data_IF_347935929859
#
_entry.id   IF_347935929859
#
_cell.length_a   1.000
_cell.length_b   1.000
_cell.length_c   1.000
_cell.angle_alpha   90.00
_cell.angle_beta   90.00
_cell.angle_gamma   90.00
#
_symmetry.space_group_name_H-M   'P 1'
#
loop_
_entity.id
_entity.type
_entity.pdbx_description
1 polymer ?
#
# COMPACT_ATOMS: atom_id res chain seq x y z
N UNK A 1 0.33 -8.68 0.66
CA UNK A 1 -0.91 -9.54 -0.03
C UNK A 1 0.34 -10.19 -1.16
N UNK A 2 1.28 -9.73 -1.71
CA UNK A 2 1.94 -10.30 -3.03
C UNK A 2 2.76 -11.75 -2.24
N UNK A 3 3.27 -11.49 -1.09
CA UNK A 3 4.11 -13.37 -0.10
C UNK A 3 2.94 -13.93 -0.33
N UNK A 4 1.42 -13.65 0.49
CA UNK A 4 0.35 -14.79 0.82
C UNK A 4 0.01 -14.99 -0.45
N UNK A 5 -0.07 -14.38 -1.64
CA UNK A 5 -0.35 -14.77 -3.07
C UNK A 5 0.42 -15.67 -3.76
N UNK A 6 2.24 -15.51 -3.78
CA UNK A 6 3.29 -16.64 -4.22
C UNK A 6 2.74 -17.57 -3.12
N UNK A 7 2.58 -17.96 -1.54
CA UNK A 7 2.45 -18.38 -0.91
C UNK A 7 1.33 -19.18 -0.92
N UNK A 8 0.48 -19.39 -1.85
CA UNK A 8 -1.55 -19.61 -2.04
C UNK A 8 -0.81 -20.83 -3.25
N UNK A 9 0.09 -19.58 -4.26
CA UNK A 9 0.47 -20.46 -5.75
C UNK A 9 1.18 -22.13 -5.38
N UNK A 10 2.44 -21.47 -4.64
CA UNK A 10 3.24 -22.12 -4.56
C UNK A 10 2.62 -23.84 -3.71
N UNK A 11 1.61 -23.70 -2.54
CA UNK A 11 1.04 -24.82 -2.00
C UNK A 11 0.31 -25.48 -2.83
N UNK A 12 -0.73 -24.95 -3.62
CA UNK A 12 -0.96 -25.43 -4.90
C UNK A 12 -0.74 -26.19 -6.11
N UNK A 13 0.81 -25.91 -5.91
CA UNK A 13 1.47 -26.91 -6.93
C UNK A 13 2.67 -27.86 -5.83
N UNK A 14 1.94 -27.87 -4.73
CA UNK A 14 2.62 -29.08 -3.47
C UNK A 14 4.35 -28.95 -3.22
N UNK A 15 3.97 -27.46 -3.24
CA UNK A 15 5.52 -27.17 -2.60
C UNK A 15 4.76 -26.74 -0.75
N UNK A 16 6.09 -27.47 0.02
CA UNK A 16 6.48 -27.16 1.09
C UNK A 16 6.43 -25.74 1.53
N UNK A 17 5.87 -24.76 2.33
CA UNK A 17 6.23 -23.17 2.36
C UNK A 17 5.93 -23.36 3.81
N UNK A 18 6.69 -21.92 4.11
CA UNK A 18 6.28 -21.40 5.58
C UNK A 18 6.77 -19.37 4.84
N UNK A 19 5.38 -19.04 5.49
CA UNK A 19 5.51 -17.40 5.77
C UNK A 19 5.54 -16.84 7.14
N UNK A 20 6.79 -16.23 7.26
CA UNK A 20 7.76 -15.92 8.55
C UNK A 20 7.29 -14.49 8.30
N UNK A 21 5.95 -13.56 9.56
CA UNK A 21 5.49 -12.26 9.02
C UNK A 21 6.23 -11.70 10.42
N UNK A 22 6.11 -10.33 10.48
CA UNK A 22 6.99 -9.27 11.42
C UNK A 22 5.20 -8.94 12.30
N UNK A 23 4.62 -9.02 11.85
CA UNK A 23 3.37 -8.40 12.47
C UNK A 23 2.76 -9.98 14.03
N UNK A 24 2.32 -9.12 14.91
CA UNK A 24 2.20 -10.09 16.06
C UNK A 24 1.15 -11.26 16.18
N UNK A 25 -0.08 -10.99 14.74
CA UNK A 25 -1.18 -11.90 14.41
C UNK A 25 -1.51 -11.18 13.40
N UNK A 26 -2.23 -12.01 13.08
CA UNK A 26 -3.37 -11.95 11.90
C UNK A 26 -4.65 -10.82 12.01
N UNK A 27 -4.96 -10.11 13.06
CA UNK A 27 -5.96 -9.46 13.21
C UNK A 27 -4.49 -7.94 13.30
N UNK A 28 -3.86 -7.41 12.94
CA UNK A 28 -2.78 -6.64 12.68
C UNK A 28 -3.31 -6.17 11.68
N UNK A 29 -3.76 -4.18 12.03
CA UNK A 29 -4.12 -3.94 10.89
C UNK A 29 -3.07 -3.11 9.72
N UNK A 30 -3.47 -3.43 8.61
CA UNK A 30 -2.53 -2.85 7.32
C UNK A 30 -2.89 -1.57 7.41
N UNK A 31 -2.00 -0.47 7.30
CA UNK A 31 -2.74 0.64 6.90
C UNK A 31 -2.56 1.45 5.87
N UNK A 32 -3.49 2.12 4.72
CA UNK A 32 -3.39 2.52 4.09
C UNK A 32 -4.41 1.71 3.11
N UNK A 33 -5.76 2.70 2.69
CA UNK A 33 -6.81 2.45 1.66
C UNK A 33 -6.98 1.26 0.88
N UNK A 34 -7.42 1.57 -0.02
CA UNK A 34 -7.92 0.27 -0.83
C UNK A 34 -6.76 -0.16 -2.07
N UNK A 35 -6.87 -1.09 -3.00
CA UNK A 35 -6.41 -1.19 -3.93
C UNK A 35 -7.39 -1.80 -4.74
N UNK A 36 -6.81 -1.57 -6.41
CA UNK A 36 -7.74 -1.72 -7.15
C UNK A 36 -6.81 -2.90 -7.73
N UNK A 37 -7.34 -3.87 -8.16
CA UNK A 37 -7.02 -5.18 -8.95
C UNK A 37 -7.06 -4.87 -10.33
N UNK A 38 -5.92 -4.92 -11.37
CA UNK A 38 -6.20 -4.85 -13.02
C UNK A 38 -6.36 -6.11 -13.49
N UNK A 39 -7.16 -6.21 -14.58
CA UNK A 39 -7.73 -7.44 -15.18
C UNK A 39 -6.29 -8.76 -15.92
N UNK A 40 -5.46 -7.59 -16.18
CA UNK A 40 -4.13 -8.37 -16.87
C UNK A 40 -2.66 -8.70 -15.17
N UNK A 41 -2.98 -8.36 -14.11
CA UNK A 41 -2.15 -8.61 -13.22
C UNK A 41 -2.65 -9.12 -11.76
N UNK A 42 -3.34 -8.07 -10.49
CA UNK A 42 -3.83 -8.64 -9.80
C UNK A 42 -5.51 -9.55 -9.80
N UNK A 43 -5.79 -9.26 -10.80
CA UNK A 43 -7.05 -10.01 -10.98
C UNK A 43 -6.68 -11.49 -11.84
N UNK A 44 -5.41 -11.10 -12.71
CA UNK A 44 -4.86 -13.18 -12.61
C UNK A 44 -4.16 -13.77 -12.09
N UNK A 45 -3.63 -12.69 -11.10
CA UNK A 45 -3.02 -13.42 -9.97
C UNK A 45 -4.35 -13.98 -8.99
N UNK A 46 -5.42 -13.44 -8.85
CA UNK A 46 -6.55 -14.16 -8.08
C UNK A 46 -7.19 -15.13 -8.35
N UNK A 47 -7.13 -14.98 -9.92
CA UNK A 47 -7.45 -15.83 -10.77
C UNK A 47 -6.84 -17.59 -10.61
N UNK A 48 -5.60 -17.62 -10.42
CA UNK A 48 -4.85 -18.28 -10.66
C UNK A 48 -5.04 -18.76 -9.39
N UNK A 49 -4.98 -18.29 -8.58
CA UNK A 49 -4.83 -18.34 -6.80
C UNK A 49 -6.16 -19.32 -6.29
N UNK A 50 -7.68 -19.11 -7.04
CA UNK A 50 -8.50 -19.32 -7.13
C UNK A 50 -9.46 -19.08 -6.48
N UNK A 51 -9.19 -17.95 -6.23
CA UNK A 51 -9.99 -16.39 -5.54
C UNK A 51 -10.44 -15.56 -5.80
N UNK A 52 -10.32 -15.51 -7.18
CA UNK A 52 -11.30 -14.32 -8.49
C UNK A 52 -12.84 -14.14 -7.85
N UNK A 53 -13.51 -14.94 -7.98
CA UNK A 53 -15.04 -14.65 -7.09
C UNK A 53 -15.22 -14.21 -6.12
N UNK A 54 -14.40 -14.83 -4.99
CA UNK A 54 -14.08 -14.29 -3.20
C UNK A 54 -13.72 -12.77 -3.45
N UNK A 55 -12.47 -12.68 -4.58
CA UNK A 55 -12.06 -10.94 -4.44
C UNK A 55 -13.43 -9.86 -4.98
N UNK A 56 -14.43 -10.53 -6.12
CA UNK A 56 -15.56 -9.59 -6.57
C UNK A 56 -16.66 -9.51 -5.79
N UNK A 57 -16.85 -10.54 -4.90
CA UNK A 57 -17.86 -10.52 -3.58
C UNK A 57 -17.62 -9.42 -2.46
N UNK A 58 -16.23 -8.62 -2.59
CA UNK A 58 -15.87 -7.77 -1.54
C UNK A 58 -15.31 -6.82 -2.16
N UNK A 59 -14.84 -6.63 -3.22
CA UNK A 59 -14.56 -5.26 -4.27
C UNK A 59 -15.71 -4.45 -4.41
N UNK A 60 -15.42 -3.15 -4.98
CA UNK A 60 -16.58 -2.07 -4.82
C UNK A 60 -16.03 -1.45 -6.10
N UNK A 61 -16.62 -1.84 -7.31
CA UNK A 61 -16.64 -0.63 -8.49
C UNK A 61 -16.73 0.44 -7.88
N UNK A 62 -16.07 1.33 -8.43
CA UNK A 62 -16.30 2.65 -8.19
C UNK A 62 -15.92 2.94 -9.27
N UNK A 63 -16.43 4.77 -9.84
CA UNK A 63 -16.26 5.78 -10.55
C UNK A 63 -15.52 6.22 -9.88
N UNK A 64 -14.83 7.69 -10.92
CA UNK A 64 -13.73 8.78 -10.35
C UNK A 64 -14.44 9.99 -11.20
N UNK A 65 -13.96 11.31 -9.57
CA UNK A 65 -14.82 12.35 -10.08
C UNK A 65 -12.98 13.50 -10.21
N UNK A 66 -13.01 13.67 -11.33
CA UNK A 66 -12.02 14.83 -11.71
C UNK A 66 -12.65 16.01 -11.42
N UNK A 67 -11.91 16.47 -10.37
CA UNK A 67 -12.00 18.18 -9.64
C UNK A 67 -11.02 19.04 -9.77
N UNK A 68 -11.19 20.38 -9.54
CA UNK A 68 -10.64 21.70 -9.93
C UNK A 68 -10.40 21.75 -8.17
N UNK A 69 -9.56 22.58 -8.20
CA UNK A 69 -8.96 23.25 -6.54
C UNK A 69 -10.26 24.24 -5.75
N UNK A 70 -11.39 24.37 -6.57
CA UNK A 70 -12.41 24.86 -6.67
C UNK A 70 -13.68 24.22 -6.20
N UNK A 71 -13.60 23.05 -6.23
CA UNK A 71 -14.38 21.49 -6.01
C UNK A 71 -15.52 21.71 -7.27
N UNK A 72 -14.89 22.23 -8.26
CA UNK A 72 -15.92 22.29 -9.76
C UNK A 72 -15.87 20.47 -10.44
N UNK A 73 -16.86 19.52 -11.10
CA UNK A 73 -15.92 19.08 -11.40
C UNK A 73 -15.78 18.82 -12.88
N UNK A 74 -14.35 18.82 -13.53
CA UNK A 74 -14.45 18.58 -14.42
C UNK A 74 -14.89 17.46 -15.48
N UNK A 75 -14.31 16.24 -15.01
CA UNK A 75 -15.17 14.95 -15.43
C UNK A 75 -15.41 13.86 -14.67
N UNK A 76 -16.43 13.18 -14.61
CA UNK A 76 -16.50 12.13 -14.29
C UNK A 76 -16.56 10.56 -15.11
N UNK A 77 -15.99 9.62 -14.81
CA UNK A 77 -16.15 8.76 -14.99
C UNK A 77 -16.92 7.62 -14.36
N UNK A 78 -18.09 7.22 -14.50
CA UNK A 78 -18.77 6.54 -13.91
C UNK A 78 -18.63 5.09 -14.10
N UNK A 79 -19.14 4.13 -13.09
CA UNK A 79 -18.88 2.39 -13.54
C UNK A 79 -20.06 2.19 -14.22
N UNK A 80 -20.22 1.33 -15.33
CA UNK A 80 -20.84 0.74 -16.39
C UNK A 80 -20.92 -0.49 -15.67
N UNK A 81 -22.34 -1.45 -16.39
CA UNK A 81 -22.60 -2.85 -16.19
C UNK A 81 -21.14 -3.51 -17.06
N UNK A 82 -20.87 -3.30 -18.36
CA UNK A 82 -19.53 -3.74 -19.02
C UNK A 82 -18.35 -3.58 -18.17
N UNK A 83 -18.14 -2.57 -17.50
CA UNK A 83 -16.51 -2.19 -16.88
C UNK A 83 -16.21 -2.12 -15.37
N UNK A 84 -17.73 -2.70 -14.60
CA UNK A 84 -17.42 -2.99 -12.84
C UNK A 84 -16.45 -4.19 -12.47
N UNK A 85 -16.10 -4.65 -13.22
CA UNK A 85 -14.97 -5.56 -12.63
C UNK A 85 -13.50 -5.36 -13.92
N UNK A 86 -13.53 -4.16 -14.37
CA UNK A 86 -11.80 -3.64 -14.78
C UNK A 86 -10.82 -3.31 -14.05
N UNK A 87 -11.05 -2.84 -12.81
CA UNK A 87 -10.58 -2.14 -11.35
C UNK A 87 -11.14 -2.20 -10.22
N UNK A 88 -11.99 -2.92 -9.68
CA UNK A 88 -12.84 -2.27 -8.53
C UNK A 88 -12.11 -2.21 -7.37
N UNK A 89 -12.09 -1.74 -6.64
CA UNK A 89 -11.33 -1.52 -5.42
C UNK A 89 -11.94 -2.49 -4.26
N UNK A 90 -10.27 -2.61 -3.63
CA UNK A 90 -10.66 -4.04 -2.06
C UNK A 90 -10.16 -3.23 -1.20
N UNK A 91 -10.47 -3.28 0.01
CA UNK A 91 -9.92 -3.15 1.23
C UNK A 91 -8.87 -3.57 1.27
N UNK A 92 -7.19 -3.34 1.97
CA UNK A 92 -6.22 -3.95 1.98
C UNK A 92 -6.31 -5.03 3.28
N UNK A 93 -6.96 -4.57 4.32
CA UNK A 93 -6.81 -6.03 5.39
C UNK A 93 -8.12 -7.63 4.95
N UNK A 94 -9.24 -6.55 3.92
CA UNK A 94 -10.22 -7.77 2.92
C UNK A 94 -9.38 -8.41 2.36
N UNK A 95 -8.52 -7.78 1.60
CA UNK A 95 -7.78 -8.93 0.81
C UNK A 95 -6.58 -9.43 1.36
N UNK A 96 -5.96 -9.23 2.57
CA UNK A 96 -5.28 -9.94 3.27
C UNK A 96 -5.94 -11.12 3.89
N UNK A 97 -7.21 -10.60 4.44
CA UNK A 97 -7.59 -11.94 4.98
C UNK A 97 -8.40 -13.50 3.87
N UNK A 98 -8.04 -12.45 2.52
CA UNK A 98 -9.20 -13.41 1.27
C UNK A 98 -7.59 -14.46 1.48
N UNK A 99 -6.83 -14.08 1.18
CA UNK A 99 -4.99 -14.44 1.21
C UNK A 99 -5.01 -15.29 2.30
N UNK A 100 -5.08 -14.41 3.22
CA UNK A 100 -4.31 -15.59 4.47
C UNK A 100 -5.59 -16.87 4.93
N UNK A 101 -7.14 -17.17 4.83
CA UNK A 101 -8.04 -17.66 4.76
C UNK A 101 -8.05 -18.91 3.65
N UNK A 102 -6.74 -18.81 2.92
CA UNK A 102 -6.35 -19.76 1.29
C UNK A 102 -5.93 -20.87 1.78
N UNK A 103 -4.79 -20.48 2.72
CA UNK A 103 -3.61 -20.97 3.02
C UNK A 103 -3.69 -22.20 4.08
N UNK A 104 -2.55 -22.97 3.99
CA UNK A 104 -3.12 -24.22 4.97
C UNK A 104 -2.95 -23.61 6.36
N UNK A 105 -3.90 -24.46 7.34
CA UNK A 105 -3.36 -23.75 8.63
C UNK A 105 -1.91 -24.01 8.87
N UNK A 106 -1.15 -23.31 9.86
CA UNK A 106 0.54 -23.11 10.47
C UNK A 106 1.05 -23.10 9.26
N UNK A 107 0.60 -22.32 8.15
CA UNK A 107 1.54 -21.42 7.20
C UNK A 107 2.77 -20.21 7.46
N UNK A 108 1.19 -19.70 7.89
CA UNK A 108 2.16 -18.24 8.46
C UNK A 108 2.21 -18.66 9.63
N UNK A 109 3.87 -18.29 10.33
CA UNK A 109 4.83 -18.00 11.30
C UNK A 109 4.59 -16.44 11.96
N UNK A 110 3.92 -15.97 12.88
CA UNK A 110 3.98 -14.55 13.39
C UNK A 110 4.50 -14.32 14.17
N UNK A 111 4.67 -12.98 14.46
CA UNK A 111 6.22 -12.09 15.00
C UNK A 111 7.23 -12.36 14.84
N UNK A 112 7.49 -12.64 13.68
CA UNK A 112 8.85 -13.47 13.09
C UNK A 112 9.62 -11.99 12.13
N UNK A 113 10.24 -11.07 12.80
CA UNK A 113 10.44 -9.91 12.34
C UNK A 113 12.15 -10.60 11.70
N UNK A 114 12.42 -10.59 10.70
CA UNK A 114 13.93 -11.50 10.18
C UNK A 114 14.93 -10.17 10.44
N UNK A 115 15.99 -10.20 11.02
CA UNK A 115 17.30 -9.70 11.14
C UNK A 115 18.16 -9.53 10.41
N UNK A 116 18.48 -11.09 10.17
CA UNK A 116 19.82 -11.87 9.34
C UNK A 116 19.20 -12.92 8.49
N UNK A 117 19.57 -12.70 7.35
CA UNK A 117 20.07 -13.71 6.70
C UNK A 117 21.49 -14.38 6.29
N UNK A 118 21.89 -15.62 6.12
CA UNK A 118 23.06 -15.87 5.97
C UNK A 118 22.87 -17.09 5.15
N UNK A 119 23.90 -17.43 4.08
CA UNK A 119 24.24 -18.69 3.62
C UNK A 119 25.14 -19.60 4.31
N UNK A 120 24.77 -20.81 4.90
CA UNK A 120 25.18 -21.99 5.13
C UNK A 120 25.33 -23.11 4.82
N UNK A 121 26.21 -23.70 4.23
CA UNK A 121 26.61 -24.92 3.27
C UNK A 121 25.62 -24.34 1.89
N UNK A 122 24.58 -25.36 2.11
CA UNK A 122 23.25 -25.78 1.06
C UNK A 122 22.11 -24.90 1.34
N UNK A 123 22.14 -24.33 2.76
CA UNK A 123 20.69 -23.71 3.10
C UNK A 123 20.49 -22.01 3.47
N UNK A 124 20.03 -21.81 3.76
CA UNK A 124 19.73 -20.41 3.87
C UNK A 124 19.79 -20.22 5.65
N UNK A 125 20.41 -19.85 6.31
CA UNK A 125 19.83 -19.63 7.78
C UNK A 125 19.28 -18.48 7.97
N UNK A 126 17.73 -18.34 8.28
CA UNK A 126 16.59 -16.87 8.83
C UNK A 126 17.21 -16.80 10.97
N UNK A 127 17.83 -15.79 11.10
CA UNK A 127 17.50 -15.40 12.08
C UNK A 127 16.54 -14.00 12.37
N UNK A 128 15.71 -14.27 13.48
CA UNK A 128 14.64 -13.62 14.23
C UNK A 128 15.08 -12.51 15.13
N UNK A 129 14.14 -11.69 15.19
CA UNK A 129 14.55 -10.41 16.19
C UNK A 129 14.33 -11.18 17.82
N UNK A 130 13.23 -12.06 17.80
CA UNK A 130 13.44 -12.84 18.87
C UNK A 130 14.58 -13.91 19.73
N UNK A 131 15.97 -14.07 18.37
CA UNK A 131 16.81 -14.70 18.41
C UNK A 131 16.72 -16.27 17.85
N UNK A 132 15.28 -17.02 17.99
CA UNK A 132 14.95 -18.05 16.85
C UNK A 132 15.97 -18.11 15.67
N UNK A 133 15.70 -19.52 15.11
CA UNK A 133 16.64 -19.29 13.40
C UNK A 133 15.95 -20.60 12.87
N UNK A 134 15.83 -20.05 11.67
CA UNK A 134 14.88 -21.69 10.76
C UNK A 134 16.01 -21.86 9.54
N UNK A 135 15.89 -22.54 8.95
CA UNK A 135 16.37 -22.79 7.43
C UNK A 135 15.71 -23.08 7.02
N UNK A 136 16.22 -22.67 5.48
CA UNK A 136 15.52 -22.80 3.79
C UNK A 136 16.58 -23.08 2.47
N UNK A 137 15.81 -24.09 2.02
CA UNK A 137 16.42 -24.61 0.34
C UNK A 137 16.15 -23.16 -0.39
N UNK A 138 15.61 -22.71 -0.22
CA UNK A 138 14.98 -21.06 -1.10
C UNK A 138 14.30 -19.93 -0.69
N UNK A 139 14.74 -19.05 -0.61
CA UNK A 139 14.18 -17.81 0.15
C UNK A 139 13.55 -16.81 -0.89
N UNK A 140 12.15 -16.53 -0.78
CA UNK A 140 11.53 -15.47 -1.42
C UNK A 140 11.34 -14.26 -0.67
N UNK A 141 11.93 -13.38 -0.80
CA UNK A 141 12.10 -11.74 0.08
C UNK A 141 10.61 -11.23 -0.82
N UNK A 142 9.77 -11.10 0.03
CA UNK A 142 8.19 -10.24 0.30
C UNK A 142 8.23 -9.22 0.85
N UNK A 143 9.02 -8.44 1.66
CA UNK A 143 8.98 -7.91 2.54
C UNK A 143 9.30 -5.90 2.35
N UNK A 144 8.76 -5.76 1.07
CA UNK A 144 9.29 -4.34 1.07
C UNK A 144 10.19 -4.11 0.21
N UNK A 145 10.18 -2.80 -0.48
CA UNK A 145 11.01 -2.26 -0.82
C UNK A 145 12.32 -1.63 -0.32
N UNK A 146 12.30 -1.36 1.18
CA UNK A 146 13.09 -1.34 2.43
C UNK A 146 14.08 -2.28 2.76
N UNK A 147 14.19 -3.73 2.04
CA UNK A 147 14.23 -4.97 2.56
C UNK A 147 15.95 -4.72 2.84
N UNK A 148 16.52 -5.41 3.82
CA UNK A 148 17.56 -5.36 3.90
C UNK A 148 18.57 -6.64 3.36
N UNK A 149 18.24 -7.59 3.42
CA UNK A 149 18.33 -8.84 2.91
C UNK A 149 18.18 -8.77 1.35
N UNK A 150 17.83 -7.76 0.40
CA UNK A 150 17.62 -7.23 -0.92
C UNK A 150 19.11 -7.58 -1.67
N UNK A 151 20.19 -7.08 -0.45
CA UNK A 151 21.73 -6.93 -1.19
C UNK A 151 22.38 -8.44 -2.03
N UNK A 152 21.18 -9.79 -1.32
CA UNK A 152 21.49 -11.02 -1.93
C UNK A 152 21.42 -11.24 -3.77
N UNK A 153 20.28 -10.15 -3.48
CA UNK A 153 19.50 -10.31 -5.23
C UNK A 153 20.12 -8.84 -5.91
N UNK A 154 20.23 -7.85 -5.19
CA UNK A 154 21.11 -6.75 -6.33
C UNK A 154 21.64 -5.90 -5.23
N UNK A 155 22.44 -5.52 -6.28
CA UNK A 155 23.50 -3.75 -5.03
C UNK A 155 22.59 -2.82 -5.33
N UNK A 156 21.60 -2.69 -6.13
CA UNK A 156 20.68 -1.34 -6.46
C UNK A 156 20.17 -0.89 -5.57
N UNK A 157 20.55 0.42 -5.25
CA UNK A 157 20.39 0.87 -4.37
C UNK A 157 18.16 1.83 -4.47
N UNK A 158 18.00 2.01 -3.66
CA UNK A 158 16.14 2.74 -3.75
C UNK A 158 16.44 3.99 -3.75
N UNK A 159 16.19 4.87 -4.94
CA UNK A 159 16.27 6.08 -4.73
C UNK A 159 14.80 7.20 -4.62
N UNK A 160 14.95 8.03 -3.71
CA UNK A 160 13.84 8.98 -3.80
C UNK A 160 13.47 9.96 -4.53
N UNK A 161 11.97 9.85 -5.05
CA UNK A 161 11.54 10.45 -6.66
C UNK A 161 11.51 12.20 -6.19
N UNK A 162 11.74 12.91 -5.24
CA UNK A 162 11.36 13.99 -4.38
C UNK A 162 9.86 14.05 -4.48
N UNK A 163 8.81 13.27 -4.72
CA UNK A 163 8.18 13.27 -3.69
C UNK A 163 7.21 12.70 -2.42
N UNK A 164 6.85 13.53 -1.59
CA UNK A 164 6.20 13.31 -0.24
C UNK A 164 4.45 12.67 -0.63
N UNK A 165 4.22 11.83 0.41
CA UNK A 165 2.83 11.48 0.56
C UNK A 165 1.98 11.49 2.01
N UNK A 166 0.96 12.51 2.27
CA UNK A 166 0.70 12.38 3.41
C UNK A 166 -0.56 11.54 3.45
N UNK A 167 -0.84 10.73 3.78
CA UNK A 167 -2.19 9.97 4.26
C UNK A 167 -2.82 9.59 5.48
N UNK A 168 -4.27 9.81 5.40
CA UNK A 168 -5.38 9.68 6.75
C UNK A 168 -6.19 9.12 6.56
N UNK A 169 -7.05 8.84 7.18
CA UNK A 169 -8.30 8.16 7.13
C UNK A 169 -9.53 8.87 8.18
N UNK A 170 -10.43 9.35 7.49
CA UNK A 170 -11.53 10.12 8.54
C UNK A 170 -12.96 8.80 8.49
N UNK A 171 -12.99 8.56 9.95
CA UNK A 171 -13.92 7.94 9.94
C UNK A 171 -15.39 8.69 10.70
N UNK A 172 -16.36 7.96 9.86
CA UNK A 172 -18.27 8.81 9.87
C UNK A 172 -17.95 10.15 8.72
N UNK A 173 -17.17 9.79 7.39
CA UNK A 173 -16.87 11.00 6.72
C UNK A 173 -18.50 12.02 6.51
N UNK A 174 -19.49 11.40 6.36
CA UNK A 174 -20.69 11.92 6.37
C UNK A 174 -21.28 13.08 7.51
N UNK A 175 -20.39 13.06 8.58
CA UNK A 175 -20.50 13.65 9.71
C UNK A 175 -19.86 14.61 10.12
N UNK A 176 -18.52 14.17 10.07
CA UNK A 176 -17.07 14.68 10.47
C UNK A 176 -16.44 15.63 9.17
N UNK A 177 -16.94 15.63 7.48
CA UNK A 177 -16.89 16.38 6.45
C UNK A 177 -17.50 16.31 5.53
N UNK A 178 -18.58 16.63 5.90
CA UNK A 178 -19.94 16.16 4.68
C UNK A 178 -19.95 17.21 3.23
N UNK A 179 -19.22 17.96 3.41
CA UNK A 179 -18.72 19.21 2.41
C UNK A 179 -18.15 18.37 1.31
N UNK A 180 -16.91 17.69 1.99
CA UNK A 180 -16.12 16.90 1.12
C UNK A 180 -16.45 15.48 0.88
N UNK A 181 -16.87 14.63 1.50
CA UNK A 181 -17.59 13.62 1.40
C UNK A 181 -18.82 13.87 0.17
N UNK A 182 -19.77 14.58 0.11
CA UNK A 182 -20.88 15.07 -0.59
C UNK A 182 -19.91 15.26 -1.87
N UNK A 183 -18.47 15.95 -2.11
CA UNK A 183 -18.31 16.31 -3.54
C UNK A 183 -17.58 14.98 -3.96
N UNK A 184 -17.51 14.07 -3.26
CA UNK A 184 -16.54 12.53 -3.78
C UNK A 184 -18.25 12.19 -4.43
N UNK A 185 -19.39 12.20 -3.87
CA UNK A 185 -20.82 11.45 -4.55
C UNK A 185 -20.84 10.19 -4.62
N UNK A 186 -20.25 9.13 -4.17
CA UNK A 186 -19.88 7.80 -4.38
C UNK A 186 -18.57 7.59 -5.10
N UNK A 187 -18.12 8.56 -5.48
CA UNK A 187 -16.74 8.13 -6.18
C UNK A 187 -15.26 7.95 -6.02
N UNK A 188 -14.45 7.90 -6.14
CA UNK A 188 -13.37 8.44 -5.73
C UNK A 188 -13.36 9.57 -6.31
N UNK A 189 -12.28 10.47 -5.43
CA UNK A 189 -12.29 11.84 -6.12
C UNK A 189 -10.42 12.29 -6.33
N UNK A 190 -9.96 12.48 -7.30
CA UNK A 190 -8.79 13.40 -7.72
C UNK A 190 -9.03 14.58 -8.16
N UNK A 191 -7.76 15.90 -7.51
CA UNK A 191 -7.74 17.30 -7.47
C UNK A 191 -6.32 17.33 -7.48
N UNK A 192 -6.08 18.30 -8.23
CA UNK A 192 -4.63 18.44 -8.56
C UNK A 192 -4.41 19.87 -9.26
N UNK A 193 -3.90 20.48 -8.22
CA UNK A 193 -3.65 22.40 -8.25
C UNK A 193 -2.12 22.67 -7.60
N UNK A 194 -1.19 23.55 -8.84
CA UNK A 194 -0.21 23.87 -8.46
C UNK A 194 0.95 23.16 -7.81
N UNK A 195 1.05 21.57 -8.76
CA UNK A 195 1.82 20.50 -8.30
C UNK A 195 1.49 20.25 -7.04
N UNK A 196 0.36 19.85 -6.27
CA UNK A 196 -0.06 19.25 -5.18
C UNK A 196 -1.16 18.10 -6.09
N UNK A 197 -1.59 17.43 -5.76
CA UNK A 197 -2.58 16.01 -5.96
C UNK A 197 -3.24 15.74 -4.80
N UNK A 198 -4.49 15.77 -4.94
CA UNK A 198 -5.45 14.95 -3.78
C UNK A 198 -5.85 14.26 -4.25
N UNK A 199 -6.34 12.74 -3.48
CA UNK A 199 -6.73 11.69 -4.39
C UNK A 199 -7.81 10.95 -2.66
N UNK A 200 -8.97 10.54 -2.86
CA UNK A 200 -9.37 10.12 -2.08
C UNK A 200 -10.53 9.14 -2.40
N UNK A 201 -10.46 7.87 -1.43
CA UNK A 201 -11.62 7.32 -1.64
C UNK A 201 -12.75 7.24 -0.38
N UNK A 202 -14.11 7.23 -0.60
CA UNK A 202 -14.98 7.67 0.53
C UNK A 202 -15.87 5.98 0.96
N UNK A 203 -14.90 5.40 0.44
CA UNK A 203 -15.93 3.97 0.64
C UNK A 203 -14.38 3.18 1.23
N UNK A 204 -13.66 2.96 2.18
CA UNK A 204 -12.85 2.02 3.08
C UNK A 204 -13.44 1.81 4.33
N UNK A 205 -14.02 0.64 4.47
CA UNK A 205 -14.75 0.04 5.70
C UNK A 205 -15.20 1.42 6.70
N UNK A 206 -16.15 2.24 5.78
CA UNK A 206 -17.04 3.20 6.95
C UNK A 206 -16.08 4.28 6.92
N UNK A 207 -14.82 4.49 6.97
CA UNK A 207 -13.93 5.44 6.36
C UNK A 207 -13.66 5.83 5.00
N UNK A 208 -13.55 7.49 5.33
CA UNK A 208 -13.00 8.08 3.74
C UNK A 208 -11.36 8.12 4.11
N UNK A 209 -10.46 7.56 2.98
CA UNK A 209 -9.13 7.39 3.07
C UNK A 209 -9.11 8.32 2.23
N UNK A 210 -7.88 9.61 2.43
CA UNK A 210 -7.46 10.54 1.41
C UNK A 210 -5.94 10.12 1.30
N UNK A 211 -5.11 10.66 0.46
CA UNK A 211 -4.07 11.24 0.48
C UNK A 211 -3.52 12.21 -0.51
N UNK A 212 -2.64 13.16 -0.21
CA UNK A 212 -1.49 14.46 -0.46
C UNK A 212 -0.55 14.36 -1.01
N UNK A 213 -0.59 14.36 -2.20
CA UNK A 213 0.72 14.13 -3.22
C UNK A 213 1.59 15.36 -3.86
N UNK A 214 3.04 15.66 -3.26
CA UNK A 214 3.50 17.23 -4.02
C UNK A 214 4.69 16.89 -3.82
N UNK A 215 5.67 17.53 -4.58
CA UNK A 215 7.69 17.84 -5.00
C UNK A 215 7.71 17.93 -3.69
N UNK A 216 8.69 17.56 -3.19
CA UNK A 216 9.32 18.13 -2.36
C UNK A 216 10.86 19.00 -3.04
N UNK A 217 10.62 20.28 -2.07
CA UNK A 217 12.15 21.00 -2.51
C UNK A 217 13.71 20.30 -1.66
N UNK A 218 14.60 20.65 -2.73
CA UNK A 218 15.62 19.88 -2.48
C UNK A 218 16.61 20.10 -1.01
N UNK A 219 15.93 21.00 -0.18
CA UNK A 219 16.34 21.31 0.94
C UNK A 219 14.88 20.92 2.10
N UNK A 220 14.06 19.61 1.64
CA UNK A 220 12.63 19.45 2.53
C UNK A 220 13.41 18.64 3.39
N UNK A 221 14.28 17.70 3.88
CA UNK A 221 14.72 17.21 4.65
C UNK A 221 15.40 17.72 5.84
N UNK A 222 16.09 18.80 5.65
CA UNK A 222 16.74 19.84 6.09
C UNK A 222 15.91 21.04 6.95
N UNK A 223 15.38 21.72 5.86
CA UNK A 223 14.17 22.80 6.57
C UNK A 223 12.95 22.72 6.45
N UNK A 224 12.67 21.94 6.57
CA UNK A 224 11.14 21.79 6.63
C UNK A 224 10.95 20.83 7.42
N UNK A 225 10.62 21.37 9.22
CA UNK A 225 10.57 21.17 10.10
C UNK A 225 8.46 20.40 10.43
N UNK A 226 8.12 19.77 9.80
CA UNK A 226 7.13 19.02 10.00
C UNK A 226 7.37 17.91 10.70
N UNK A 227 6.50 17.91 11.68
CA UNK A 227 6.61 16.79 12.82
C UNK A 227 5.45 15.98 12.66
N UNK A 228 5.31 14.94 12.52
CA UNK A 228 4.70 13.94 11.70
C UNK A 228 4.02 13.23 13.08
N UNK A 229 4.53 13.44 14.15
CA UNK A 229 4.01 12.94 15.83
C UNK A 229 3.52 14.01 15.87
N UNK A 230 3.33 15.50 15.84
CA UNK A 230 2.55 16.50 16.16
C UNK A 230 1.45 16.77 15.09
N UNK A 231 -0.54 16.20 15.58
CA UNK A 231 -0.86 16.50 14.39
C UNK A 231 -1.02 17.99 14.01
N UNK A 232 -1.12 19.08 14.91
CA UNK A 232 -0.86 20.61 14.56
C UNK A 232 0.27 20.94 13.52
N UNK A 233 1.85 20.81 13.43
CA UNK A 233 2.32 21.15 12.76
C UNK A 233 1.87 20.10 11.21
N UNK A 234 1.46 19.26 11.26
CA UNK A 234 0.94 18.78 9.95
C UNK A 234 -0.21 19.49 9.46
N UNK A 235 -1.24 19.84 10.52
CA UNK A 235 -2.38 20.72 10.04
C UNK A 235 -1.95 21.89 9.16
N UNK A 236 -1.12 22.82 10.13
CA UNK A 236 -1.23 24.31 9.51
C UNK A 236 -0.50 24.00 8.00
N UNK A 237 1.01 23.40 8.03
CA UNK A 237 1.55 22.65 6.97
C UNK A 237 0.60 22.63 5.97
N UNK A 238 -0.40 22.14 5.63
CA UNK A 238 -1.63 21.48 4.59
C UNK A 238 -1.98 22.99 4.30
N UNK A 239 -2.46 23.44 5.45
CA UNK A 239 -3.49 24.40 5.28
C UNK A 239 -2.62 25.60 4.77
N UNK A 240 -1.62 25.95 4.75
CA UNK A 240 -0.59 26.90 4.33
C UNK A 240 -0.60 26.38 2.81
N UNK A 241 -0.50 24.96 2.11
CA UNK A 241 -0.43 24.73 0.89
C UNK A 241 -1.47 24.69 0.44
N UNK A 242 -2.69 24.79 0.62
CA UNK A 242 -4.38 24.33 0.18
C UNK A 242 -4.42 26.08 0.98
N UNK A 243 -4.07 27.12 0.73
CA UNK A 243 -4.68 28.49 0.97
C UNK A 243 -5.69 28.79 0.00
N UNK A 244 -5.64 28.48 -1.11
CA UNK A 244 -6.53 28.49 -2.34
C UNK A 244 -7.20 27.42 -2.76
N UNK A 245 -7.30 26.88 -2.16
CA UNK A 245 -8.31 25.38 -2.37
C UNK A 245 -9.76 25.78 -1.60
N UNK A 246 -10.55 25.47 -2.10
CA UNK A 246 -11.68 25.26 -1.69
C UNK A 246 -11.80 24.92 0.00
N UNK A 247 -13.22 25.56 0.51
CA UNK A 247 -12.97 25.02 1.73
C UNK A 247 -13.29 23.48 2.31
N UNK A 248 -14.24 23.15 1.44
CA UNK A 248 -14.28 21.45 1.56
C UNK A 248 -12.77 20.65 2.05
N UNK A 249 -11.68 21.10 1.41
CA UNK A 249 -10.40 20.62 0.99
C UNK A 249 -9.98 21.00 2.28
N UNK A 250 -10.24 22.08 3.05
CA UNK A 250 -9.61 22.48 4.42
C UNK A 250 -10.38 22.17 5.61
N UNK A 251 -11.94 21.87 5.37
CA UNK A 251 -12.41 20.90 6.03
C UNK A 251 -11.92 19.44 6.54
N UNK A 252 -11.93 19.06 5.46
CA UNK A 252 -10.80 17.70 5.22
C UNK A 252 -9.74 17.79 6.29
N UNK A 253 -9.11 18.34 6.13
CA UNK A 253 -7.70 18.45 6.79
C UNK A 253 -7.75 18.73 7.92
N UNK A 254 -8.54 19.56 8.39
CA UNK A 254 -9.02 20.12 9.68
C UNK A 254 -9.28 18.95 11.42
N UNK A 255 -10.19 18.40 10.06
CA UNK A 255 -10.94 17.35 11.31
C UNK A 255 -10.31 15.89 11.36
N UNK A 256 -9.18 15.51 10.29
CA UNK A 256 -8.23 14.48 10.55
C UNK A 256 -7.37 14.48 11.72
N UNK A 257 -7.74 13.32 12.32
CA UNK A 257 -7.22 12.96 14.04
C UNK A 257 -5.84 12.74 13.60
N UNK A 258 -5.14 12.09 12.79
CA UNK A 258 -3.82 11.20 12.65
C UNK A 258 -3.14 11.44 11.14
N UNK A 259 -1.86 11.97 10.60
CA UNK A 259 -1.52 11.76 9.41
C UNK A 259 -0.21 10.77 9.46
N UNK A 260 -0.09 10.01 8.49
CA UNK A 260 1.55 9.37 7.91
C UNK A 260 2.03 9.85 6.92
N UNK A 261 3.40 10.28 6.98
CA UNK A 261 4.11 10.51 5.57
C UNK A 261 4.72 10.02 5.14
N UNK A 262 4.92 9.83 4.01
CA UNK A 262 5.71 8.89 2.79
C UNK A 262 6.63 9.67 2.05
N UNK A 263 7.79 9.62 2.58
CA UNK A 263 8.80 9.73 1.10
C UNK A 263 8.74 8.61 -0.09
N UNK A 264 8.28 9.15 -1.57
CA UNK A 264 8.25 8.20 -2.34
C UNK A 264 9.47 7.85 -2.86
N UNK A 265 9.82 6.47 -3.06
CA UNK A 265 10.56 6.08 -3.68
C UNK A 265 10.46 4.70 -5.06
N UNK A 266 11.48 4.69 -5.61
CA UNK A 266 11.59 3.77 -6.65
C UNK A 266 13.00 3.31 -6.69
N UNK A 267 12.68 2.10 -7.46
CA UNK A 267 13.93 1.39 -7.81
C UNK A 267 14.07 1.31 -9.14
N UNK A 268 15.53 1.64 -9.40
CA UNK A 268 15.60 2.09 -11.02
C UNK A 268 15.36 1.39 -11.55
N UNK A 269 15.08 1.74 -12.84
CA UNK A 269 14.96 0.62 -13.70
C UNK A 269 15.72 0.02 -14.77
N UNK A 270 16.28 -0.62 -15.42
CA UNK A 270 17.08 -1.53 -16.18
C UNK A 270 18.50 -1.69 -15.87
N UNK A 271 18.31 -1.89 -14.20
CA UNK A 271 19.52 -2.50 -13.09
C UNK A 271 19.16 -4.25 -13.25
N UNK A 272 20.05 -5.18 -13.62
CA UNK A 272 19.81 -5.94 -13.70
C UNK A 272 20.13 -6.60 -11.73
N UNK A 273 19.48 -7.86 -12.00
CA UNK A 273 19.92 -8.72 -10.68
C UNK A 273 21.05 -9.71 -10.86
N UNK A 274 21.36 -9.84 -9.71
CA UNK A 274 22.85 -10.65 -9.30
C UNK A 274 22.93 -11.88 -9.94
N UNK A 275 23.53 -12.29 -10.87
CA UNK A 275 23.28 -13.45 -12.20
C UNK A 275 23.67 -14.35 -11.28
N UNK A 276 24.88 -14.06 -10.38
CA UNK A 276 25.72 -15.55 -8.98
C UNK A 276 24.90 -14.94 -7.90
N UNK A 277 24.21 -15.85 -6.89
CA UNK A 277 24.17 -16.00 -5.74
C UNK A 277 24.35 -16.86 -4.88
N UNK A 278 24.54 -16.91 -3.78
CA UNK A 278 25.04 -17.82 -2.61
C UNK A 278 24.40 -19.19 -2.85
N UNK A 279 23.05 -18.79 -2.92
CA UNK A 279 22.46 -19.76 -2.61
C UNK A 279 21.05 -19.61 -3.07
N UNK A 280 19.72 -20.41 -3.54
CA UNK A 280 18.58 -19.72 -4.55
C UNK A 280 17.63 -18.89 -3.72
N UNK A 281 17.87 -17.57 -3.95
CA UNK A 281 16.97 -16.51 -3.67
C UNK A 281 16.62 -15.78 -4.51
N UNK A 282 15.13 -15.32 -4.53
CA UNK A 282 14.33 -14.09 -5.30
C UNK A 282 13.81 -13.29 -4.47
N UNK A 283 13.62 -12.18 -4.91
CA UNK A 283 12.58 -11.09 -4.23
C UNK A 283 11.00 -11.03 -5.48
N UNK A 284 10.40 -10.48 -4.63
CA UNK A 284 8.69 -10.37 -5.25
C UNK A 284 7.93 -8.98 -4.78
N UNK A 285 7.46 -8.24 -5.48
CA UNK A 285 6.64 -7.01 -4.39
C UNK A 285 7.24 -5.54 -5.09
N UNK A 286 6.77 -4.89 -3.99
CA UNK A 286 7.12 -3.33 -4.69
C UNK A 286 8.22 -2.96 -3.03
#
# INVERSE_FOLDING_TARGET
PVGLTMARLLQQNGVDITVYERDKDQDARIFGGTLDLHRDSGQEAMKRAGLLQTYYDLALPMGVNIVDEKGNILTTKNVRPENRFDNPEINRNDLRTILLNSLQNDTVIWDRKLVTLEPDKEKWILTFEDKSSETADLVIIANGGMSKVRKFVTDTEVEETGTFNIQADIHQPEVNCPGFFQLCNGNRLMAAHQGNLLFANPNNNGALHFGISFKTPDEWKSKTRVDFQDRNSVVDFLLKKFSDWDERYKELIRVTSSFVGLATRIFPLGKSWKSKRPLPITMIGD
#
